data_IF_786350825344
#
_entry.id   IF_786350825344
#
_cell.length_a   1.000
_cell.length_b   1.000
_cell.length_c   1.000
_cell.angle_alpha   90.00
_cell.angle_beta   90.00
_cell.angle_gamma   90.00
#
_symmetry.space_group_name_H-M   'P 1'
#
loop_
_entity.id
_entity.type
_entity.pdbx_description
1 polymer ?
#
# COMPACT_ATOMS: atom_id res chain seq x y z
N UNK A 1 16.66 -6.16 -8.25
CA UNK A 1 15.87 -5.85 -7.37
C UNK A 1 14.73 -7.20 -6.38
N UNK A 2 14.94 -6.14 -5.18
CA UNK A 2 14.26 -7.18 -4.42
C UNK A 2 13.10 -6.75 -3.25
N UNK A 3 12.53 -5.58 -3.81
CA UNK A 3 11.20 -5.39 -3.29
C UNK A 3 10.17 -5.34 -4.07
N UNK A 4 9.41 -6.02 -3.69
CA UNK A 4 7.89 -6.49 -4.70
C UNK A 4 7.24 -5.50 -3.73
N UNK A 5 6.02 -4.42 -4.29
CA UNK A 5 4.96 -4.29 -4.08
C UNK A 5 3.70 -4.38 -4.35
N UNK A 6 3.18 -4.68 -3.51
CA UNK A 6 2.04 -5.33 -4.21
C UNK A 6 0.51 -4.72 -3.64
N UNK A 7 -0.94 -5.08 -3.78
CA UNK A 7 -2.12 -4.42 -3.17
C UNK A 7 -3.64 -5.80 -3.38
N UNK A 8 -3.68 -6.09 -2.54
CA UNK A 8 -4.92 -7.10 -2.60
C UNK A 8 -6.19 -6.65 -3.92
N UNK A 9 -6.17 -5.54 -3.82
CA UNK A 9 -6.73 -4.81 -5.10
C UNK A 9 -6.19 -5.22 -6.48
N UNK A 10 -4.97 -5.03 -6.85
CA UNK A 10 -4.40 -4.64 -7.79
C UNK A 10 -4.19 -5.83 -9.05
N UNK A 11 -4.50 -5.79 -10.27
CA UNK A 11 -4.69 -6.54 -11.36
C UNK A 11 -6.04 -5.98 -12.57
N UNK A 12 -5.99 -6.81 -13.36
CA UNK A 12 -7.54 -7.08 -14.24
C UNK A 12 -8.69 -7.44 -13.02
N UNK A 13 -8.62 -8.09 -12.11
CA UNK A 13 -9.50 -7.89 -11.34
C UNK A 13 -8.63 -8.36 -9.42
N UNK A 14 -9.80 -8.05 -8.16
CA UNK A 14 -9.05 -8.03 -7.37
C UNK A 14 -8.91 -9.33 -6.74
N UNK A 15 -7.16 -9.13 -6.30
CA UNK A 15 -6.33 -10.32 -6.00
C UNK A 15 -5.18 -11.06 -7.50
N UNK A 16 -5.61 -10.30 -8.45
CA UNK A 16 -5.14 -11.38 -9.32
C UNK A 16 -3.14 -10.95 -9.66
N UNK A 17 -2.85 -9.68 -9.07
CA UNK A 17 -1.42 -9.43 -9.30
C UNK A 17 -0.99 -10.45 -8.20
N UNK A 18 -1.85 -10.44 -7.41
CA UNK A 18 -1.36 -11.14 -5.59
C UNK A 18 -0.78 -12.61 -6.36
N UNK A 19 -1.83 -13.47 -6.51
CA UNK A 19 -1.86 -14.83 -7.33
C UNK A 19 -0.37 -14.85 -8.13
N UNK A 20 -0.87 -14.15 -9.32
CA UNK A 20 0.18 -14.15 -10.15
C UNK A 20 1.95 -14.29 -9.58
N UNK A 21 2.03 -13.08 -8.63
CA UNK A 21 3.44 -12.91 -7.78
C UNK A 21 3.57 -14.30 -7.13
N UNK A 22 2.86 -14.69 -6.50
CA UNK A 22 2.43 -15.99 -5.45
C UNK A 22 3.15 -17.21 -6.28
N UNK A 23 2.74 -17.24 -7.91
CA UNK A 23 3.23 -18.28 -8.75
C UNK A 23 4.93 -18.12 -8.98
N UNK A 24 5.16 -16.79 -9.10
CA UNK A 24 6.25 -16.33 -9.64
C UNK A 24 7.22 -16.76 -8.18
N UNK A 25 6.80 -16.47 -7.21
CA UNK A 25 7.73 -17.21 -5.72
C UNK A 25 7.83 -18.36 -5.73
N UNK A 26 7.13 -18.92 -5.95
CA UNK A 26 6.98 -20.56 -5.70
C UNK A 26 8.16 -21.34 -7.42
N UNK A 27 8.12 -20.77 -8.20
CA UNK A 27 8.91 -21.42 -9.38
C UNK A 27 10.33 -20.73 -9.77
N UNK A 28 10.51 -19.23 -9.83
CA UNK A 28 11.20 -18.34 -10.45
C UNK A 28 12.19 -18.22 -8.89
N UNK A 29 11.58 -17.61 -7.80
CA UNK A 29 11.83 -17.26 -6.58
C UNK A 29 12.07 -18.44 -5.17
N UNK A 30 11.83 -19.37 -6.14
CA UNK A 30 12.22 -20.66 -4.83
C UNK A 30 13.22 -21.07 -3.83
N UNK A 31 12.86 -20.66 -2.78
CA UNK A 31 13.77 -20.57 -1.77
C UNK A 31 14.48 -19.15 -1.20
N UNK A 32 13.94 -18.49 -2.10
CA UNK A 32 14.77 -17.24 -2.09
C UNK A 32 14.00 -15.81 -1.14
N UNK A 33 13.00 -16.89 -0.38
CA UNK A 33 11.88 -15.51 0.32
C UNK A 33 12.20 -14.55 1.14
N UNK A 34 13.44 -15.10 1.89
CA UNK A 34 14.25 -14.10 3.34
C UNK A 34 14.97 -12.73 2.87
N UNK A 35 15.17 -13.02 1.25
CA UNK A 35 16.12 -12.02 0.55
C UNK A 35 14.97 -11.30 -0.14
N UNK A 36 13.96 -11.30 -0.35
CA UNK A 36 12.80 -10.34 -0.66
C UNK A 36 11.77 -9.27 0.15
N UNK A 37 11.91 -8.06 -0.20
CA UNK A 37 10.83 -7.54 0.75
C UNK A 37 9.56 -7.79 -0.02
N UNK A 38 8.86 -8.03 0.58
CA UNK A 38 7.00 -8.31 0.30
C UNK A 38 6.02 -7.44 0.67
N UNK A 39 5.76 -6.35 0.18
CA UNK A 39 4.59 -5.59 1.00
C UNK A 39 3.30 -5.98 -0.11
N UNK A 40 2.21 -5.83 1.13
CA UNK A 40 0.37 -5.78 0.34
C UNK A 40 -0.12 -4.68 1.17
N UNK A 41 -1.18 -4.61 0.31
CA UNK A 41 -2.10 -3.25 1.02
C UNK A 41 -3.63 -3.60 0.70
N UNK A 42 -4.45 -3.34 1.74
CA UNK A 42 -5.51 -3.16 1.82
C UNK A 42 -6.45 -1.62 2.47
N UNK A 43 -7.62 -1.94 1.82
CA UNK A 43 -8.62 -0.53 1.36
C UNK A 43 -9.52 -0.06 0.59
N UNK A 44 -9.08 -0.47 -0.51
CA UNK A 44 -10.18 -0.65 -1.58
C UNK A 44 -10.87 -1.81 -1.82
N UNK A 45 -11.84 -1.95 -2.70
CA UNK A 45 -13.08 -2.48 -3.01
C UNK A 45 -12.89 -4.57 -3.16
N UNK A 46 -13.05 -5.25 -2.42
CA UNK A 46 -12.42 -6.53 -2.84
C UNK A 46 -13.45 -7.98 -2.80
N UNK A 47 -14.86 -7.47 -2.23
CA UNK A 47 -15.94 -7.94 -2.06
C UNK A 47 -17.15 -7.39 -1.80
N UNK A 48 -18.20 -7.89 -2.33
CA UNK A 48 -19.75 -7.40 -1.81
C UNK A 48 -20.11 -7.50 -0.49
N UNK A 49 -20.60 -6.22 0.29
CA UNK A 49 -21.10 -6.16 1.80
C UNK A 49 -20.69 -5.27 2.19
N UNK A 50 -20.86 -5.25 3.39
CA UNK A 50 -20.50 -3.74 4.66
C UNK A 50 -18.59 -3.95 4.68
N UNK A 51 -18.65 -4.78 4.27
CA UNK A 51 -17.23 -5.29 5.16
C UNK A 51 -16.13 -5.74 4.12
N UNK A 52 -16.00 -5.22 3.12
CA UNK A 52 -15.40 -5.51 1.58
C UNK A 52 -14.53 -4.39 1.11
N UNK A 53 -14.34 -3.43 1.76
CA UNK A 53 -13.47 -2.17 1.63
C UNK A 53 -13.29 -1.58 2.69
N UNK A 54 -12.83 -0.48 2.96
CA UNK A 54 -12.11 0.77 4.05
C UNK A 54 -11.17 0.00 4.65
N UNK A 55 -11.38 0.45 6.54
CA UNK A 55 -10.32 0.67 6.95
C UNK A 55 -10.88 -0.14 8.58
N UNK A 56 -11.90 -1.10 8.92
CA UNK A 56 -12.59 -1.73 9.41
C UNK A 56 -11.41 -2.59 9.97
N UNK A 57 -11.63 -3.39 11.09
CA UNK A 57 -11.03 -4.34 11.62
C UNK A 57 -10.92 -6.04 11.17
N UNK A 58 -12.46 -5.44 10.67
CA UNK A 58 -12.79 -7.34 10.35
C UNK A 58 -11.87 -7.33 8.77
N UNK A 59 -11.91 -6.15 7.93
CA UNK A 59 -11.71 -5.84 6.82
C UNK A 59 -10.55 -6.12 6.65
N UNK A 60 -9.07 -5.45 7.02
CA UNK A 60 -8.36 -5.68 7.43
C UNK A 60 -7.25 -6.80 7.62
N UNK A 61 -7.97 -7.59 8.71
CA UNK A 61 -7.45 -8.68 9.04
C UNK A 61 -7.74 -10.04 8.27
N UNK A 62 -8.97 -9.97 7.56
CA UNK A 62 -9.77 -10.88 6.07
C UNK A 62 -9.08 -11.03 5.06
N UNK A 63 -8.66 -9.43 5.24
CA UNK A 63 -7.49 -8.90 3.70
C UNK A 63 -6.39 -9.27 4.04
N UNK A 64 -5.34 -9.51 4.40
CA UNK A 64 -4.23 -9.94 5.49
C UNK A 64 -4.01 -11.03 4.62
N UNK A 65 -5.48 -12.00 5.76
CA UNK A 65 -5.04 -13.37 5.42
C UNK A 65 -5.25 -14.14 4.06
N UNK A 66 -6.30 -13.04 3.38
CA UNK A 66 -6.83 -13.78 1.60
C UNK A 66 -5.10 -13.38 0.77
N UNK A 67 -4.74 -12.15 0.93
CA UNK A 67 -2.96 -12.05 0.43
C UNK A 67 -2.33 -12.74 0.55
N UNK A 68 -1.72 -13.03 1.98
CA UNK A 68 -1.28 -14.25 2.35
C UNK A 68 -1.36 -15.76 1.60
N UNK A 69 -2.52 -16.22 1.43
CA UNK A 69 -3.18 -17.31 0.79
C UNK A 69 -2.84 -17.08 -1.13
N UNK A 70 -3.11 -16.20 -1.45
CA UNK A 70 -2.65 -15.69 -2.94
C UNK A 70 -1.66 -15.73 -3.40
N UNK A 71 -0.76 -15.24 -2.72
CA UNK A 71 0.77 -14.97 -1.95
C UNK A 71 1.69 -16.25 -2.30
N UNK A 72 0.96 -17.06 -1.44
CA UNK A 72 1.19 -18.64 -0.76
C UNK A 72 2.61 -17.88 0.20
N UNK A 73 2.50 -17.30 1.18
CA UNK A 73 3.55 -17.11 1.94
C UNK A 73 2.92 -16.81 3.43
N UNK A 74 3.40 -17.23 4.45
CA UNK A 74 3.03 -17.18 6.15
C UNK A 74 3.18 -15.83 6.58
N UNK A 75 4.20 -14.96 6.09
CA UNK A 75 3.77 -12.86 5.69
C UNK A 75 4.45 -12.11 5.05
N UNK A 76 3.95 -11.18 5.05
CA UNK A 76 4.18 -10.15 4.39
C UNK A 76 5.16 -9.27 5.27
N UNK A 77 6.24 -8.69 4.42
CA UNK A 77 7.58 -7.69 5.14
C UNK A 77 6.60 -6.49 5.41
N UNK A 78 6.22 -5.54 4.71
CA UNK A 78 5.30 -4.73 5.14
C UNK A 78 3.41 -4.41 4.86
N UNK A 79 2.99 -4.47 5.70
CA UNK A 79 1.38 -4.46 5.32
C UNK A 79 0.71 -3.32 5.31
N UNK A 80 0.34 -2.76 4.10
CA UNK A 80 -0.23 -1.49 4.51
C UNK A 80 -1.77 -0.82 4.88
N UNK A 81 -2.32 -0.02 5.34
CA UNK A 81 -3.15 0.22 5.14
C UNK A 81 -3.04 1.56 3.58
N UNK A 82 -4.43 1.05 3.06
CA UNK A 82 -3.78 1.30 1.81
C UNK A 82 -4.66 3.13 1.48
N UNK A 83 -5.80 3.13 2.15
CA UNK A 83 -6.23 4.68 2.29
C UNK A 83 -6.57 4.77 3.97
N UNK A 84 -6.82 5.96 4.15
CA UNK A 84 -7.63 6.56 5.69
C UNK A 84 -9.15 6.26 5.03
N UNK A 85 -9.94 5.94 6.10
CA UNK A 85 -11.40 5.59 6.04
C UNK A 85 -12.02 6.07 6.73
N UNK A 86 -12.52 7.56 6.76
CA UNK A 86 -13.26 8.46 7.47
C UNK A 86 -14.65 8.10 8.32
N UNK A 87 -14.75 6.73 8.27
CA UNK A 87 -16.16 6.41 9.23
C UNK A 87 -15.68 5.51 9.80
N UNK A 88 -14.75 4.96 9.62
CA UNK A 88 -13.96 3.80 11.13
C UNK A 88 -13.01 4.71 11.99
N UNK A 89 -13.46 4.59 12.77
CA UNK A 89 -11.71 4.80 14.12
C UNK A 89 -10.92 4.97 13.74
N UNK A 90 -10.20 5.90 13.82
CA UNK A 90 -8.37 5.63 13.25
C UNK A 90 -8.23 4.18 14.31
N UNK A 91 -8.24 4.70 15.44
CA UNK A 91 -7.88 3.60 16.58
C UNK A 91 -8.18 1.97 16.03
N UNK A 92 -9.14 1.99 15.84
CA UNK A 92 -9.63 -0.12 14.89
C UNK A 92 -8.95 0.04 13.71
N UNK A 93 -8.47 1.03 13.03
CA UNK A 93 -7.51 0.84 11.78
C UNK A 93 -6.03 0.30 12.04
N UNK A 94 -5.83 1.04 12.79
CA UNK A 94 -4.22 1.03 13.86
C UNK A 94 -4.24 -0.28 14.86
N UNK A 95 -5.44 -0.49 15.29
CA UNK A 95 -5.66 -1.50 16.43
C UNK A 95 -5.44 -2.56 15.22
N UNK A 96 -5.85 -2.91 14.05
CA UNK A 96 -5.76 -3.72 13.17
C UNK A 96 -4.51 -4.13 12.26
N UNK A 97 -3.48 -3.38 12.48
CA UNK A 97 -2.36 -3.56 11.94
C UNK A 97 -1.80 -3.75 12.69
N UNK A 98 -1.38 -3.66 14.05
CA UNK A 98 -0.94 -3.89 15.59
C UNK A 98 -1.09 -5.35 15.35
N UNK A 99 -2.21 -5.90 15.23
CA UNK A 99 -2.68 -7.36 15.57
C UNK A 99 -1.87 -8.16 14.13
N UNK A 100 -1.93 -7.69 13.16
CA UNK A 100 -1.30 -8.32 12.15
C UNK A 100 0.23 -8.36 12.36
N UNK A 101 0.68 -7.70 12.80
CA UNK A 101 2.45 -7.60 13.18
C UNK A 101 2.10 -8.66 14.38
N UNK A 102 1.80 -8.54 15.04
CA UNK A 102 1.61 -9.22 17.06
C UNK A 102 1.23 -10.52 16.48
N UNK A 103 0.82 -10.75 15.40
CA UNK A 103 0.41 -12.35 14.93
C UNK A 103 0.75 -13.11 14.04
N UNK A 104 2.30 -12.11 13.40
CA UNK A 104 3.30 -13.06 12.72
C UNK A 104 2.88 -12.53 11.25
N UNK A 105 1.84 -11.76 10.87
CA UNK A 105 1.31 -12.07 9.43
C UNK A 105 1.90 -10.77 8.80
N UNK A 106 2.30 -10.03 9.07
CA UNK A 106 3.60 -8.65 8.78
C UNK A 106 4.68 -8.70 9.73
N UNK A 107 5.77 -8.25 9.02
CA UNK A 107 6.79 -7.53 10.09
C UNK A 107 6.83 -6.41 10.37
N UNK A 108 6.38 -5.41 9.53
CA UNK A 108 6.25 -3.96 9.53
C UNK A 108 4.73 -3.60 9.32
N UNK A 109 4.01 -2.61 9.34
CA UNK A 109 3.37 -1.65 8.73
C UNK A 109 3.62 -0.33 8.04
N UNK A 110 2.48 -0.22 7.23
CA UNK A 110 2.73 1.00 6.85
C UNK A 110 1.17 1.61 6.05
N UNK A 111 1.46 3.44 5.95
CA UNK A 111 0.65 4.02 5.43
C UNK A 111 0.55 4.12 4.20
N UNK A 112 -0.57 4.57 3.14
CA UNK A 112 -0.51 4.83 1.95
C UNK A 112 -1.81 5.93 1.70
N UNK A 113 -1.34 7.19 1.22
CA UNK A 113 -2.92 8.08 0.99
C UNK A 113 -3.47 9.21 2.04
N UNK A 114 -2.66 8.72 3.19
CA UNK A 114 -2.97 9.69 4.57
C UNK A 114 -2.35 10.98 4.27
N UNK A 115 -2.96 12.07 4.84
CA UNK A 115 -2.54 13.40 4.92
C UNK A 115 -1.56 13.59 6.43
N UNK A 116 -1.25 14.59 6.55
CA UNK A 116 0.14 14.93 7.37
C UNK A 116 -0.44 14.88 8.91
N UNK A 117 -1.80 15.13 8.52
CA UNK A 117 -2.37 15.30 10.24
C UNK A 117 -3.06 14.05 10.25
N UNK A 118 -3.53 12.78 9.53
CA UNK A 118 -3.65 11.40 9.94
C UNK A 118 -2.79 10.58 9.86
N UNK A 119 -1.44 11.27 9.37
CA UNK A 119 0.03 10.74 9.64
C UNK A 119 0.11 10.80 11.14
N UNK A 120 0.26 11.58 11.42
CA UNK A 120 0.86 12.15 12.96
C UNK A 120 0.07 11.24 13.89
N UNK A 121 -1.06 11.51 13.50
CA UNK A 121 -2.39 10.74 14.43
C UNK A 121 -2.20 9.24 14.43
N UNK A 122 -2.37 8.28 13.43
CA UNK A 122 -2.14 6.86 13.11
C UNK A 122 -0.56 6.38 13.46
N UNK A 123 0.37 6.93 13.55
CA UNK A 123 1.79 6.97 13.86
C UNK A 123 2.02 7.19 15.79
N UNK A 124 1.24 7.81 16.08
CA UNK A 124 0.90 8.10 17.56
C UNK A 124 0.30 7.06 17.96
N UNK A 125 -0.82 6.64 17.58
CA UNK A 125 -1.64 5.39 18.09
C UNK A 125 -0.64 4.05 18.07
N UNK A 126 0.14 4.27 16.72
CA UNK A 126 0.90 2.86 16.51
C UNK A 126 1.83 2.48 17.36
N UNK A 127 2.09 4.08 17.92
CA UNK A 127 3.32 3.56 18.88
C UNK A 127 2.87 3.39 19.75
N UNK A 128 1.84 3.89 20.74
CA UNK A 128 1.45 3.89 21.69
C UNK A 128 1.22 2.43 22.15
N UNK A 129 0.70 1.67 21.11
CA UNK A 129 0.36 0.07 20.80
C UNK A 129 1.86 -0.58 20.71
N UNK A 130 2.86 0.07 20.89
CA UNK A 130 4.22 -0.79 20.52
C UNK A 130 4.60 -1.23 18.88
N UNK A 131 3.71 -0.71 18.22
CA UNK A 131 4.00 -1.14 16.50
C UNK A 131 4.54 0.11 15.89
N UNK A 132 5.63 0.63 15.95
CA UNK A 132 5.87 2.02 14.90
C UNK A 132 5.25 1.80 13.49
N UNK A 133 4.53 2.80 13.24
CA UNK A 133 4.95 2.71 11.79
C UNK A 133 6.37 3.21 10.56
N UNK A 134 6.63 1.99 9.72
CA UNK A 134 7.89 2.05 9.39
C UNK A 134 7.35 3.03 8.08
N UNK A 135 6.86 3.05 7.14
CA UNK A 135 7.29 3.52 5.97
C UNK A 135 5.54 4.68 5.57
N UNK A 136 5.23 5.36 5.05
CA UNK A 136 4.19 6.09 4.05
C UNK A 136 4.26 5.65 2.47
N UNK A 137 3.59 5.08 1.79
CA UNK A 137 3.39 5.64 0.56
C UNK A 137 2.44 6.52 -0.45
N UNK A 138 2.65 7.90 -0.65
CA UNK A 138 2.18 8.51 -1.08
C UNK A 138 2.23 8.88 -2.83
N UNK A 139 1.01 9.25 -3.63
CA UNK A 139 1.21 9.80 -4.73
C UNK A 139 1.94 11.02 -4.89
N UNK A 140 3.24 10.91 -5.48
CA UNK A 140 3.98 12.22 -5.52
C UNK A 140 4.91 11.87 -6.64
N UNK A 141 5.21 13.14 -7.40
CA UNK A 141 5.90 13.02 -8.77
C UNK A 141 5.91 14.71 -9.24
N UNK A 142 6.57 15.11 -10.41
CA UNK A 142 7.10 16.20 -10.45
C UNK A 142 5.64 16.90 -10.90
N UNK A 143 4.69 16.38 -11.41
CA UNK A 143 3.05 17.30 -11.80
C UNK A 143 2.63 17.04 -10.10
N UNK A 144 2.14 16.43 -9.60
CA UNK A 144 1.59 16.37 -8.06
C UNK A 144 2.50 16.15 -6.99
N UNK A 145 2.82 17.37 -6.34
CA UNK A 145 3.51 17.85 -5.32
C UNK A 145 2.47 18.20 -4.05
N UNK A 146 1.32 17.71 -4.15
CA UNK A 146 0.26 17.96 -2.74
C UNK A 146 0.86 17.68 -1.32
N UNK A 147 1.95 16.32 -1.20
CA UNK A 147 2.61 15.73 -0.01
C UNK A 147 3.97 17.06 0.60
N UNK A 148 4.07 18.08 -0.35
CA UNK A 148 5.04 19.18 0.07
C UNK A 148 4.02 20.22 0.39
N UNK A 149 2.81 20.58 0.01
CA UNK A 149 1.92 21.64 0.65
C UNK A 149 1.30 21.14 1.79
N UNK A 150 0.74 19.95 1.82
CA UNK A 150 0.05 19.25 2.91
C UNK A 150 0.84 19.09 4.33
N UNK A 151 2.55 19.43 4.22
CA UNK A 151 3.32 19.55 5.04
C UNK A 151 3.69 17.28 5.42
N UNK A 152 3.13 16.93 4.06
CA UNK A 152 3.81 15.65 5.06
C UNK A 152 5.05 14.60 4.98
N UNK A 153 5.50 15.60 3.88
CA UNK A 153 7.18 15.39 4.02
C UNK A 153 7.82 15.25 5.48
N UNK A 154 7.61 16.36 5.88
CA UNK A 154 8.06 17.15 7.44
C UNK A 154 7.50 16.16 8.26
N UNK A 155 6.21 15.53 8.34
CA UNK A 155 5.53 14.77 9.32
C UNK A 155 6.07 13.76 9.17
N UNK A 156 6.67 13.29 7.79
CA UNK A 156 7.07 11.60 8.10
C UNK A 156 8.94 11.73 8.45
N UNK A 157 9.30 12.89 8.09
CA UNK A 157 10.67 13.28 8.60
C UNK A 157 10.58 13.32 10.20
N UNK A 158 9.93 14.23 10.81
CA UNK A 158 9.87 14.19 12.34
C UNK A 158 9.29 13.24 12.64
N UNK A 159 8.90 11.79 12.55
CA UNK A 159 8.33 10.69 13.26
C UNK A 159 9.51 9.88 12.55
N UNK A 160 10.48 10.03 11.70
CA UNK A 160 11.26 8.98 11.34
C UNK A 160 10.94 7.75 10.25
N UNK A 161 9.83 8.44 9.38
CA UNK A 161 9.46 7.12 8.87
C UNK A 161 9.90 7.66 7.31
N UNK A 162 9.90 6.52 6.85
CA UNK A 162 10.16 6.31 4.93
C UNK A 162 9.48 6.79 4.53
N UNK A 163 9.66 6.58 3.15
CA UNK A 163 8.89 7.09 1.94
C UNK A 163 9.09 6.43 0.75
N UNK A 164 8.11 5.86 0.25
CA UNK A 164 7.69 5.13 -1.25
C UNK A 164 6.93 5.69 -1.96
N UNK A 165 7.36 6.73 -3.51
CA UNK A 165 6.59 7.22 -4.34
C UNK A 165 5.78 6.12 -5.05
N UNK A 166 4.27 6.22 -5.36
CA UNK A 166 3.40 5.80 -6.37
C UNK A 166 3.35 7.12 -7.38
N UNK A 167 3.28 6.25 -8.57
CA UNK A 167 2.60 7.24 -10.09
C UNK A 167 4.43 8.35 -10.15
N UNK A 168 5.16 8.01 -9.27
CA UNK A 168 6.41 8.46 -10.03
C UNK A 168 6.25 9.12 -11.25
N UNK A 169 6.29 8.25 -12.82
CA UNK A 169 6.24 9.04 -13.96
C UNK A 169 4.81 9.48 -14.18
N UNK A 170 3.83 9.94 -13.09
CA UNK A 170 2.35 10.22 -13.48
C UNK A 170 1.99 9.58 -14.56
N UNK A 171 2.09 8.11 -14.70
CA UNK A 171 0.84 7.08 -15.15
C UNK A 171 2.12 7.46 -16.52
N UNK A 172 3.21 7.48 -16.96
CA UNK A 172 4.14 7.52 -17.92
C UNK A 172 3.93 9.28 -18.69
N UNK A 173 3.41 10.67 -18.07
CA UNK A 173 3.10 11.17 -18.80
C UNK A 173 4.41 12.15 -18.40
N UNK A 174 5.68 11.64 -17.93
CA UNK A 174 6.98 11.99 -17.28
C UNK A 174 7.66 11.10 -18.22
N UNK A 175 7.72 10.74 -18.93
CA UNK A 175 8.36 9.67 -20.17
C UNK A 175 8.58 10.53 -21.26
N UNK A 176 9.92 9.97 -21.99
CA UNK A 176 9.87 10.52 -23.80
C UNK A 176 9.11 10.45 -24.02
N UNK A 177 7.91 9.44 -24.24
CA UNK A 177 6.92 9.09 -25.34
C UNK A 177 5.82 10.02 -25.51
N UNK A 178 6.18 11.22 -24.53
CA UNK A 178 5.01 12.78 -24.37
C UNK A 178 5.57 14.01 -24.85
N UNK A 179 6.90 13.96 -25.51
CA UNK A 179 7.59 15.28 -26.05
C UNK A 179 7.01 15.54 -27.19
N UNK A 180 6.66 14.36 -27.89
CA UNK A 180 6.19 15.31 -29.15
C UNK A 180 4.74 14.72 -29.30
N UNK A 181 3.75 14.93 -28.08
CA UNK A 181 2.69 15.22 -28.15
C UNK A 181 2.21 14.04 -27.38
N UNK A 182 0.91 13.71 -27.63
CA UNK A 182 0.09 12.92 -27.23
C UNK A 182 -0.28 11.58 -27.58
N UNK A 183 0.84 9.94 -27.54
CA UNK A 183 0.54 9.34 -28.19
C UNK A 183 -0.67 8.63 -28.15
N UNK A 184 -1.48 7.95 -29.46
CA UNK A 184 -2.92 8.01 -29.86
C UNK A 184 -3.16 6.50 -29.06
N UNK A 185 -2.13 5.95 -28.97
CA UNK A 185 -2.33 4.26 -28.34
C UNK A 185 -2.53 4.64 -26.75
N UNK A 186 -2.52 5.84 -26.26
CA UNK A 186 -2.31 6.18 -24.53
C UNK A 186 -3.32 6.19 -23.88
N UNK A 187 -3.32 5.76 -22.14
CA UNK A 187 -4.52 6.50 -21.75
C UNK A 187 -5.35 7.84 -22.18
N UNK A 188 -4.04 8.78 -21.94
CA UNK A 188 -4.65 10.10 -22.17
C UNK A 188 -5.64 10.52 -23.52
N UNK A 189 -5.28 9.67 -24.62
CA UNK A 189 -5.28 9.39 -26.11
C UNK A 189 -6.96 8.43 -25.90
N UNK A 190 -6.85 7.75 -25.13
CA UNK A 190 -8.20 6.87 -24.98
C UNK A 190 -8.95 7.51 -24.20
N UNK A 191 -9.03 8.86 -23.35
CA UNK A 191 -9.75 9.33 -22.23
C UNK A 191 -9.95 8.25 -21.38
N UNK A 192 -9.13 7.52 -20.59
CA UNK A 192 -9.32 6.64 -19.28
C UNK A 192 -7.73 7.23 -18.40
N UNK A 193 -8.14 8.07 -17.49
CA UNK A 193 -7.72 8.48 -16.35
C UNK A 193 -7.75 7.36 -15.53
#
# INVERSE_FOLDING_TARGET
>A
ITHFDLANNYGPRPGAAEEAFGQILRSDFAGLRDELIISSKAGYYMWDGPYGEWGSRKYLIASCDQSLKRLGVDYVDIFYSHRFDPDTPLEETMAALDHIVRSGRALYVGLSSYNAQRTREAAAILRDLGTPCLIHQPSYNMLNRWVERDGLLDAMDDLGMGSIAFTALAQGMLTRRYLNGIPGDSRAAQGKS
#
